data_IF_526561865806
#
_entry.id   IF_526561865806
#
_cell.length_a   1.000
_cell.length_b   1.000
_cell.length_c   1.000
_cell.angle_alpha   90.00
_cell.angle_beta   90.00
_cell.angle_gamma   90.00
#
_symmetry.space_group_name_H-M   'P 1'
#
loop_
_entity.id
_entity.type
_entity.pdbx_description
1 polymer ?
#
# COMPACT_ATOMS: atom_id res chain seq x y z
N UNK A 1 -26.78 13.02 -10.54
CA UNK A 1 -25.99 12.99 -8.81
C UNK A 1 -25.70 12.03 -8.69
N UNK A 2 -24.09 11.14 -9.18
CA UNK A 2 -23.80 9.40 -8.95
C UNK A 2 -21.98 9.87 -9.00
N UNK A 3 -21.87 10.78 -8.20
CA UNK A 3 -20.29 10.74 -7.45
C UNK A 3 -19.77 10.31 -6.51
N UNK A 4 -20.57 9.39 -5.86
CA UNK A 4 -19.70 9.09 -4.14
C UNK A 4 -20.13 7.90 -3.94
N UNK A 5 -20.05 6.96 -4.40
CA UNK A 5 -20.14 5.36 -3.86
C UNK A 5 -19.50 4.50 -4.65
N UNK A 6 -18.43 4.41 -5.05
CA UNK A 6 -16.95 4.23 -5.04
C UNK A 6 -15.80 4.45 -4.82
N UNK A 7 -15.96 4.54 -3.66
CA UNK A 7 -14.63 4.36 -2.88
C UNK A 7 -14.59 3.23 -1.76
N UNK A 8 -15.11 2.30 -1.59
CA UNK A 8 -15.11 1.36 -0.56
C UNK A 8 -13.64 0.31 -0.98
N UNK A 9 -13.91 -0.13 -2.50
CA UNK A 9 -13.18 -1.41 -2.87
C UNK A 9 -11.48 -0.81 -2.49
N UNK A 10 -10.71 -0.15 -3.49
CA UNK A 10 -9.60 0.15 -3.30
C UNK A 10 -8.88 0.33 -2.29
N UNK A 11 -9.65 0.92 -0.93
CA UNK A 11 -8.85 1.30 0.17
C UNK A 11 -9.10 -0.31 1.09
N UNK A 12 -10.27 -1.16 1.05
CA UNK A 12 -10.38 -2.36 1.27
C UNK A 12 -9.46 -3.50 1.05
N UNK A 13 -9.26 -3.65 -0.04
CA UNK A 13 -7.58 -4.14 -0.87
C UNK A 13 -6.91 -3.70 -0.28
N UNK A 14 -6.16 -2.50 -0.09
CA UNK A 14 -4.93 -2.32 0.83
C UNK A 14 -5.03 -2.69 2.01
N UNK A 15 -6.41 -3.14 2.76
CA UNK A 15 -6.34 -2.77 4.28
C UNK A 15 -5.89 -4.33 4.45
N UNK A 16 -6.43 -5.48 3.45
CA UNK A 16 -5.85 -6.72 3.76
C UNK A 16 -4.91 -7.08 3.48
N UNK A 17 -4.17 -5.94 2.87
CA UNK A 17 -2.29 -6.41 2.71
C UNK A 17 -2.08 -6.25 1.79
N UNK A 18 -3.32 -6.27 0.91
CA UNK A 18 -2.72 -6.58 -1.14
C UNK A 18 -2.77 -5.63 -1.88
N UNK A 19 -1.69 -5.81 -3.15
CA UNK A 19 -1.27 -4.41 -3.98
C UNK A 19 -2.95 -4.79 -4.69
N UNK A 20 -3.38 -3.41 -4.52
CA UNK A 20 -4.79 -2.57 -5.26
C UNK A 20 -4.24 -2.99 -6.79
N UNK A 21 -3.43 -3.34 -7.84
CA UNK A 21 -2.99 -3.47 -8.96
C UNK A 21 -3.07 -5.07 -9.42
N UNK A 22 -2.33 -5.58 -8.72
CA UNK A 22 -2.19 -7.56 -8.92
C UNK A 22 -2.76 -8.16 -8.00
N UNK A 23 -3.27 -7.29 -6.70
CA UNK A 23 -3.92 -8.20 -5.89
C UNK A 23 -2.96 -8.96 -5.63
N UNK A 24 -1.88 -9.76 -5.74
CA UNK A 24 -0.31 -10.15 -4.49
C UNK A 24 -0.26 -9.57 -3.19
N UNK A 25 0.12 -10.47 -2.36
CA UNK A 25 0.48 -10.16 -1.06
C UNK A 25 1.18 -9.17 -0.69
N UNK A 26 1.21 -7.65 -0.10
CA UNK A 26 2.45 -6.79 -0.04
C UNK A 26 3.24 -7.53 1.32
N UNK A 27 3.11 -8.64 1.87
CA UNK A 27 4.25 -9.17 2.60
C UNK A 27 4.66 -9.92 2.09
N UNK A 28 4.53 -10.75 0.66
CA UNK A 28 5.64 -11.21 -0.28
C UNK A 28 6.54 -10.08 -0.77
N UNK A 29 6.14 -9.01 -0.91
CA UNK A 29 6.93 -7.77 -1.45
C UNK A 29 8.14 -7.99 -1.23
N UNK A 30 9.03 -6.95 -1.75
CA UNK A 30 10.57 -6.64 -1.23
C UNK A 30 10.19 -5.43 -0.33
N UNK A 31 10.60 -5.74 0.61
CA UNK A 31 10.49 -4.37 1.79
C UNK A 31 11.58 -4.15 2.75
N UNK A 32 11.54 -2.85 2.62
CA UNK A 32 12.99 -1.97 2.90
C UNK A 32 12.65 -0.93 4.18
N UNK A 33 13.38 -1.09 5.14
CA UNK A 33 13.20 0.13 5.95
C UNK A 33 13.67 1.28 5.77
N UNK A 34 12.56 2.16 5.82
CA UNK A 34 12.43 3.52 5.98
C UNK A 34 12.93 4.24 7.13
N UNK A 35 12.96 5.52 7.16
CA UNK A 35 13.12 6.30 8.35
C UNK A 35 11.98 6.17 9.65
N UNK A 36 12.41 5.70 10.83
CA UNK A 36 11.40 6.06 11.83
C UNK A 36 10.89 4.71 11.65
N UNK A 37 9.17 4.82 11.73
CA UNK A 37 8.24 3.74 12.05
C UNK A 37 8.06 3.71 10.59
N UNK A 38 8.20 3.49 9.45
CA UNK A 38 8.00 3.39 8.00
C UNK A 38 8.95 2.38 7.42
N UNK A 39 8.00 1.71 6.59
CA UNK A 39 9.12 0.62 6.07
C UNK A 39 8.34 0.80 4.09
N UNK A 40 9.31 1.10 3.56
CA UNK A 40 9.06 0.80 2.07
C UNK A 40 8.87 -0.47 1.36
N UNK A 41 7.68 -1.08 0.57
CA UNK A 41 6.87 -2.30 0.17
C UNK A 41 6.54 -2.58 -1.21
N UNK A 42 7.74 -3.15 -1.77
CA UNK A 42 7.87 -2.67 -3.36
C UNK A 42 7.25 -3.71 -3.84
N UNK A 43 6.01 -4.10 -4.59
CA UNK A 43 5.24 -5.30 -4.46
C UNK A 43 5.98 -6.09 -6.31
N UNK A 44 5.83 -7.32 -6.58
CA UNK A 44 6.65 -7.83 -7.56
C UNK A 44 6.31 -6.98 -9.21
N UNK A 45 4.84 -6.31 -8.61
CA UNK A 45 4.16 -5.54 -10.21
C UNK A 45 5.29 -3.91 -10.56
N UNK A 46 6.14 -3.34 -9.50
CA UNK A 46 6.51 -2.31 -9.48
C UNK A 46 6.36 -0.93 -8.49
N UNK A 47 4.81 -1.49 -8.10
CA UNK A 47 4.23 -0.19 -7.34
C UNK A 47 4.89 -0.44 -5.87
N UNK A 48 5.12 1.06 -5.64
CA UNK A 48 5.57 0.75 -3.90
C UNK A 48 4.00 1.48 -3.11
N UNK A 49 4.66 1.31 -1.75
CA UNK A 49 3.52 1.32 -0.64
C UNK A 49 4.46 1.79 -0.11
N UNK A 50 4.30 2.47 1.46
CA UNK A 50 4.89 2.32 2.52
C UNK A 50 4.02 1.86 3.63
N UNK A 51 4.36 0.67 4.49
CA UNK A 51 3.67 0.37 5.29
C UNK A 51 3.95 1.06 6.63
N UNK A 52 3.16 1.36 7.62
CA UNK A 52 3.47 2.32 8.67
C UNK A 52 3.60 1.56 10.04
N UNK A 53 4.49 0.96 10.46
CA UNK A 53 4.66 0.11 11.65
C UNK A 53 3.58 0.71 12.89
N UNK A 54 3.76 1.98 12.84
CA UNK A 54 2.70 2.71 14.32
C UNK A 54 0.95 2.05 13.85
N UNK A 55 0.43 2.29 12.82
CA UNK A 55 -0.86 2.21 12.34
C UNK A 55 -1.04 0.80 11.83
N UNK A 56 0.09 -0.27 11.69
CA UNK A 56 -0.19 -1.34 11.12
C UNK A 56 -0.78 -0.93 9.46
N UNK A 57 -1.15 -0.70 8.64
CA UNK A 57 -1.29 0.16 7.67
C UNK A 57 -0.56 0.05 6.54
N UNK A 58 -0.98 -0.40 5.44
CA UNK A 58 -0.16 0.30 4.10
C UNK A 58 -1.16 1.37 3.66
N UNK A 59 -0.22 2.30 2.92
CA UNK A 59 -0.18 3.31 2.23
C UNK A 59 0.32 3.15 0.57
N UNK A 60 -0.51 4.01 -0.24
CA UNK A 60 0.98 4.30 -1.77
C UNK A 60 1.83 4.90 -1.03
N UNK A 61 2.93 5.04 -1.46
CA UNK A 61 4.39 5.75 -1.70
C UNK A 61 3.61 7.11 -2.26
N UNK A 62 4.02 8.05 -1.63
CA UNK A 62 3.95 9.38 -2.37
C UNK A 62 5.47 9.76 -3.94
N UNK A 63 5.28 10.43 -4.46
CA UNK A 63 5.96 10.95 -5.64
C UNK A 63 7.61 11.14 -5.13
N UNK A 64 7.54 11.52 -3.48
CA UNK A 64 8.71 11.61 -3.01
C UNK A 64 9.41 10.61 -2.28
N UNK A 65 8.11 9.71 -2.46
CA UNK A 65 9.20 8.25 -1.49
C UNK A 65 9.86 7.29 -2.42
N UNK A 66 9.35 7.48 -3.67
CA UNK A 66 8.99 6.20 -4.92
C UNK A 66 10.53 6.00 -5.40
#
# INVERSE_FOLDING_TARGET
MIRRIIAPVQAWILLQGKCVGCGRNLALGKRIEGQGNTQKVICTCGRIFIFDKRRGKYRRATFSEA
#
